data_IF_183251878715
#
_entry.id   IF_183251878715
#
_cell.length_a   1.000
_cell.length_b   1.000
_cell.length_c   1.000
_cell.angle_alpha   90.00
_cell.angle_beta   90.00
_cell.angle_gamma   90.00
#
_symmetry.space_group_name_H-M   'P 1'
#
loop_
_entity.id
_entity.type
_entity.pdbx_description
1 polymer ?
#
# COMPACT_ATOMS: atom_id res chain seq x y z
N UNK A 1 -124.69 2.79 -29.76
CA UNK A 1 -125.19 3.93 -29.78
C UNK A 1 -124.98 4.92 -28.65
N UNK A 2 -124.15 5.95 -28.93
CA UNK A 2 -124.39 7.16 -29.11
C UNK A 2 -124.58 8.14 -27.72
N UNK A 3 -123.18 8.52 -26.72
CA UNK A 3 -122.89 9.48 -27.02
C UNK A 3 -123.60 10.86 -26.39
N UNK A 4 -123.08 11.79 -25.41
CA UNK A 4 -123.49 12.97 -25.00
C UNK A 4 -123.72 13.33 -23.43
N UNK A 5 -122.94 14.78 -23.51
CA UNK A 5 -121.93 15.89 -24.11
C UNK A 5 -121.63 16.59 -22.43
N UNK A 6 -120.93 17.50 -22.82
CA UNK A 6 -119.87 18.46 -22.41
C UNK A 6 -120.32 19.74 -21.44
N UNK A 7 -119.93 20.27 -20.69
CA UNK A 7 -119.40 21.23 -21.11
C UNK A 7 -118.03 21.57 -20.48
N UNK A 8 -116.98 22.35 -21.07
CA UNK A 8 -115.49 22.68 -20.76
C UNK A 8 -115.58 24.37 -20.23
N UNK A 9 -115.21 24.46 -19.54
CA UNK A 9 -114.29 25.97 -19.47
C UNK A 9 -113.03 26.13 -19.02
N UNK A 10 -112.24 26.76 -20.25
CA UNK A 10 -110.65 27.06 -19.85
C UNK A 10 -110.67 28.14 -20.52
N UNK A 11 -110.39 28.77 -19.25
CA UNK A 11 -109.56 30.61 -19.56
C UNK A 11 -108.09 30.51 -19.31
N UNK A 12 -107.08 30.77 -20.47
CA UNK A 12 -105.70 30.89 -19.70
C UNK A 12 -104.76 32.15 -19.42
N UNK A 13 -104.13 31.62 -18.58
CA UNK A 13 -103.52 32.64 -18.28
C UNK A 13 -102.15 32.49 -17.74
N UNK A 14 -101.09 33.17 -18.96
CA UNK A 14 -100.05 32.91 -19.22
C UNK A 14 -98.80 33.59 -18.10
N UNK A 15 -98.82 33.42 -16.80
CA UNK A 15 -98.08 33.95 -16.28
C UNK A 15 -96.40 33.02 -16.37
N UNK A 16 -95.19 34.30 -16.02
CA UNK A 16 -93.94 33.54 -16.32
C UNK A 16 -93.42 33.77 -15.18
N UNK A 17 -92.26 32.98 -14.88
CA UNK A 17 -91.17 32.98 -13.97
C UNK A 17 -91.68 32.89 -12.25
N UNK A 18 -90.99 32.04 -11.54
CA UNK A 18 -89.21 32.34 -10.86
C UNK A 18 -89.15 30.73 -11.11
N UNK A 19 -87.75 30.14 -11.18
CA UNK A 19 -86.78 29.00 -10.62
C UNK A 19 -86.54 29.42 -9.44
N UNK A 20 -86.75 28.94 -8.25
CA UNK A 20 -86.06 29.62 -7.26
C UNK A 20 -84.39 29.03 -6.94
N UNK A 21 -83.61 29.58 -8.06
CA UNK A 21 -82.09 29.04 -7.95
C UNK A 21 -81.81 29.78 -6.47
N UNK A 22 -81.72 29.36 -5.08
CA UNK A 22 -81.25 30.21 -4.11
C UNK A 22 -80.42 28.89 -3.27
N UNK A 23 -79.36 28.60 -3.80
CA UNK A 23 -78.11 28.66 -2.85
C UNK A 23 -77.83 26.87 -2.91
N UNK A 24 -77.53 26.22 -4.38
CA UNK A 24 -76.74 24.86 -3.74
C UNK A 24 -75.31 25.74 -4.43
N UNK A 25 -74.40 26.37 -3.03
CA UNK A 25 -73.27 25.92 -3.52
C UNK A 25 -72.78 24.62 -3.81
N UNK A 26 -72.51 24.24 -4.71
CA UNK A 26 -72.05 23.09 -5.47
C UNK A 26 -70.32 23.27 -5.00
N UNK A 27 -69.64 22.00 -4.55
CA UNK A 27 -68.00 22.02 -4.29
C UNK A 27 -67.72 22.12 -5.89
N UNK A 28 -66.67 23.22 -5.74
CA UNK A 28 -66.29 23.34 -6.86
C UNK A 28 -64.91 22.20 -7.05
N UNK A 29 -65.63 21.26 -8.12
CA UNK A 29 -64.92 19.69 -8.46
C UNK A 29 -63.68 20.37 -9.06
N UNK A 30 -62.48 20.62 -8.39
CA UNK A 30 -61.62 20.51 -9.18
C UNK A 30 -61.25 18.99 -9.33
N UNK A 31 -61.38 19.09 -10.84
CA UNK A 31 -61.07 17.96 -12.23
C UNK A 31 -59.52 17.83 -11.86
N UNK A 32 -59.37 16.45 -12.47
CA UNK A 32 -57.91 16.02 -12.26
C UNK A 32 -57.57 15.88 -13.67
N UNK A 33 -57.60 17.30 -14.16
CA UNK A 33 -56.79 17.08 -15.69
C UNK A 33 -55.51 16.13 -15.88
N UNK A 34 -56.28 15.60 -16.85
CA UNK A 34 -54.73 14.59 -17.32
C UNK A 34 -54.59 14.89 -19.01
N UNK A 35 -52.91 15.11 -18.73
CA UNK A 35 -52.47 16.02 -20.22
C UNK A 35 -51.35 15.01 -20.53
N UNK A 36 -51.25 14.83 -22.02
CA UNK A 36 -49.85 13.97 -22.66
C UNK A 36 -48.82 15.00 -22.60
N UNK A 37 -48.70 16.20 -21.62
CA UNK A 37 -47.38 16.92 -21.34
C UNK A 37 -46.15 15.89 -20.74
N UNK A 38 -45.20 16.09 -21.23
CA UNK A 38 -44.21 15.91 -19.92
C UNK A 38 -44.06 16.42 -18.66
N UNK A 39 -43.66 15.90 -17.21
CA UNK A 39 -43.91 16.19 -16.51
C UNK A 39 -42.48 17.39 -16.04
N UNK A 40 -42.55 18.40 -15.71
CA UNK A 40 -41.80 19.52 -15.14
C UNK A 40 -40.99 19.06 -14.08
N UNK A 41 -39.68 19.62 -14.46
CA UNK A 41 -38.69 19.16 -13.28
C UNK A 41 -39.18 19.89 -11.90
N UNK A 42 -39.91 20.81 -11.56
CA UNK A 42 -40.96 21.17 -10.64
C UNK A 42 -41.64 20.47 -10.02
N UNK A 43 -42.62 19.77 -10.91
CA UNK A 43 -44.04 19.08 -10.55
C UNK A 43 -43.34 18.39 -9.91
N UNK A 44 -43.97 17.81 -8.47
CA UNK A 44 -44.05 17.39 -7.51
C UNK A 44 -44.66 15.44 -7.47
N UNK A 45 -44.13 14.90 -7.15
CA UNK A 45 -44.82 13.48 -7.29
C UNK A 45 -46.49 13.56 -6.54
N UNK A 46 -47.29 12.80 -7.24
CA UNK A 46 -48.69 12.14 -6.45
C UNK A 46 -48.22 10.98 -6.15
N UNK A 47 -48.62 10.86 -4.71
CA UNK A 47 -48.72 9.54 -3.80
C UNK A 47 -50.40 9.41 -3.72
N UNK A 48 -50.98 8.27 -3.32
CA UNK A 48 -52.65 7.85 -3.17
C UNK A 48 -51.84 7.53 -1.87
N UNK A 49 -53.06 8.89 -1.33
CA UNK A 49 -53.09 8.45 0.44
C UNK A 49 -54.79 7.54 0.65
N UNK A 50 -54.90 6.39 1.06
CA UNK A 50 -55.75 6.12 2.06
C UNK A 50 -56.11 5.93 2.97
N UNK A 51 -57.38 6.91 3.04
CA UNK A 51 -57.94 7.19 4.55
C UNK A 51 -59.21 5.75 5.01
N UNK A 52 -59.35 5.97 6.18
CA UNK A 52 -59.90 5.05 7.29
C UNK A 52 -61.32 4.96 6.47
N UNK A 53 -61.92 5.46 5.36
CA UNK A 53 -63.25 5.44 4.44
C UNK A 53 -63.16 4.65 3.33
N UNK A 54 -63.55 4.66 2.32
CA UNK A 54 -63.19 3.85 1.17
C UNK A 54 -62.91 4.92 -0.03
N UNK A 55 -62.18 5.57 0.62
CA UNK A 55 -61.97 6.53 -0.89
C UNK A 55 -60.20 6.72 -0.54
N UNK A 56 -59.40 7.46 -1.79
CA UNK A 56 -58.46 7.45 -2.22
C UNK A 56 -58.55 8.94 -2.37
N UNK A 57 -57.33 9.67 -2.04
CA UNK A 57 -56.84 10.84 -3.00
C UNK A 57 -55.65 11.27 -2.84
N UNK A 58 -55.67 12.13 -3.58
CA UNK A 58 -53.72 11.84 -4.31
C UNK A 58 -53.24 13.15 -3.76
N UNK A 59 -52.30 12.99 -3.21
CA UNK A 59 -51.97 14.44 -2.54
C UNK A 59 -49.97 14.58 -3.15
N UNK A 60 -49.38 15.81 -3.31
CA UNK A 60 -47.98 15.73 -3.66
C UNK A 60 -47.36 15.60 -2.12
N UNK A 61 -46.24 14.62 -2.72
CA UNK A 61 -45.22 14.48 -1.84
C UNK A 61 -44.10 15.66 -1.96
N UNK A 62 -43.18 15.84 -0.92
CA UNK A 62 -42.28 16.79 -0.81
C UNK A 62 -41.01 16.47 -2.06
N UNK A 63 -41.19 15.39 -3.07
CA UNK A 63 -40.24 14.81 -3.79
C UNK A 63 -40.61 15.82 -5.18
N UNK A 64 -39.43 15.92 -5.89
CA UNK A 64 -40.03 16.72 -7.29
C UNK A 64 -39.50 15.66 -8.53
N UNK A 65 -39.95 15.62 -9.32
CA UNK A 65 -39.32 15.08 -10.74
C UNK A 65 -37.49 15.78 -10.91
N UNK A 66 -37.05 16.68 -10.81
CA UNK A 66 -35.59 16.69 -10.94
C UNK A 66 -35.17 16.18 -9.55
N UNK A 67 -35.64 16.24 -8.33
CA UNK A 67 -34.84 14.78 -7.26
C UNK A 67 -34.85 13.33 -7.87
N UNK A 68 -35.97 13.28 -8.39
CA UNK A 68 -35.99 11.78 -9.10
C UNK A 68 -34.86 11.88 -10.32
N UNK A 69 -34.31 12.87 -11.22
CA UNK A 69 -33.64 12.69 -12.22
C UNK A 69 -32.21 12.72 -11.29
N UNK A 70 -31.97 13.65 -10.40
CA UNK A 70 -30.69 13.84 -9.85
C UNK A 70 -30.55 12.54 -9.33
N UNK A 71 -31.65 11.76 -8.57
CA UNK A 71 -31.34 10.64 -8.05
C UNK A 71 -30.75 9.31 -9.16
N UNK A 72 -31.42 9.30 -10.31
CA UNK A 72 -31.26 8.98 -11.55
C UNK A 72 -29.84 8.79 -11.99
N UNK A 73 -29.23 10.53 -12.14
CA UNK A 73 -28.08 10.58 -12.43
C UNK A 73 -26.86 10.13 -11.00
N UNK A 74 -27.33 10.28 -9.85
CA UNK A 74 -26.16 10.07 -9.15
C UNK A 74 -26.20 7.97 -9.05
N UNK A 75 -27.20 7.49 -9.07
CA UNK A 75 -27.19 6.22 -9.42
C UNK A 75 -26.62 5.37 -10.63
N UNK A 76 -26.26 6.04 -11.66
CA UNK A 76 -25.27 6.22 -12.75
C UNK A 76 -23.92 6.25 -12.34
N UNK A 77 -23.58 7.28 -11.77
CA UNK A 77 -22.19 7.47 -11.30
C UNK A 77 -21.79 6.83 -10.34
N UNK A 78 -23.08 6.24 -9.16
CA UNK A 78 -22.28 5.33 -8.47
C UNK A 78 -22.11 3.85 -9.08
N UNK A 79 -22.86 3.52 -10.21
CA UNK A 79 -22.78 2.15 -10.96
C UNK A 79 -21.11 2.25 -11.71
N UNK A 80 -20.92 3.56 -12.66
CA UNK A 80 -19.49 3.84 -13.01
C UNK A 80 -18.22 3.54 -12.07
N UNK A 81 -18.30 4.69 -11.18
CA UNK A 81 -17.83 4.50 -9.96
C UNK A 81 -16.94 3.04 -9.37
N UNK A 82 -18.55 2.27 -8.91
CA UNK A 82 -17.87 0.90 -8.56
C UNK A 82 -17.02 0.16 -9.84
N UNK A 83 -17.65 0.00 -10.98
CA UNK A 83 -17.10 -0.56 -12.13
C UNK A 83 -15.49 -0.06 -12.25
N UNK A 84 -15.15 1.07 -12.07
CA UNK A 84 -14.02 1.67 -11.85
C UNK A 84 -12.80 1.28 -10.29
N UNK A 85 -13.59 0.84 -9.18
CA UNK A 85 -12.94 0.42 -8.27
C UNK A 85 -13.20 -1.09 -8.31
N UNK A 86 -13.46 -1.95 -9.08
CA UNK A 86 -13.89 -2.96 -9.36
C UNK A 86 -12.45 -3.39 -10.73
N UNK A 87 -12.22 -2.60 -11.25
CA UNK A 87 -11.05 -2.76 -12.15
C UNK A 87 -9.92 -2.40 -11.18
N UNK A 88 -9.42 -1.61 -10.60
CA UNK A 88 -8.54 -1.00 -9.47
C UNK A 88 -8.32 -2.18 -8.81
N UNK A 89 -9.19 -3.06 -7.77
CA UNK A 89 -8.90 -4.02 -7.40
C UNK A 89 -8.68 -5.11 -8.08
N UNK A 90 -8.95 -5.35 -9.25
CA UNK A 90 -8.25 -6.42 -9.98
C UNK A 90 -6.45 -6.33 -10.68
N UNK A 91 -6.67 -5.08 -11.02
CA UNK A 91 -5.28 -4.30 -10.95
C UNK A 91 -4.14 -4.71 -10.21
N UNK A 92 -4.64 -3.94 -8.62
CA UNK A 92 -4.31 -4.04 -7.79
C UNK A 92 -4.04 -6.19 -7.12
N UNK A 93 -5.39 -7.05 -7.26
CA UNK A 93 -4.49 -8.28 -7.07
C UNK A 93 -3.89 -8.88 -8.22
N UNK A 94 -3.58 -8.80 -9.36
CA UNK A 94 -2.51 -9.07 -10.50
C UNK A 94 -0.99 -8.85 -9.47
N UNK A 95 -0.96 -7.56 -9.34
CA UNK A 95 0.39 -6.52 -8.59
C UNK A 95 0.75 -7.03 -7.55
N UNK A 96 -0.27 -7.37 -6.59
CA UNK A 96 -0.43 -8.64 -5.92
C UNK A 96 0.53 -10.05 -5.98
N UNK A 97 -0.19 -10.52 -6.94
CA UNK A 97 0.08 -11.77 -7.62
C UNK A 97 1.88 -12.05 -8.30
N UNK A 98 1.76 -10.67 -8.79
CA UNK A 98 3.13 -10.48 -9.47
C UNK A 98 3.85 -10.87 -8.16
N UNK A 99 4.21 -9.27 -7.32
CA UNK A 99 4.84 -9.33 -6.59
C UNK A 99 4.59 -10.68 -5.14
N UNK A 100 3.64 -11.60 -5.20
CA UNK A 100 3.83 -12.95 -4.73
C UNK A 100 4.75 -14.21 -5.25
N UNK A 101 4.56 -13.60 -7.07
CA UNK A 101 5.48 -14.53 -7.78
C UNK A 101 6.93 -13.76 -7.54
N UNK A 102 7.21 -13.04 -7.56
CA UNK A 102 8.57 -12.47 -7.70
C UNK A 102 9.10 -12.41 -6.23
N UNK A 103 8.08 -12.38 -5.36
CA UNK A 103 8.71 -12.73 -4.10
C UNK A 103 8.44 -14.11 -3.37
N UNK A 104 7.84 -14.79 -3.68
CA UNK A 104 7.60 -16.53 -3.67
C UNK A 104 7.48 -17.09 -4.17
N UNK A 105 7.67 -17.19 -5.43
CA UNK A 105 7.38 -18.51 -6.35
C UNK A 105 7.68 -17.93 -8.01
N UNK A 106 9.57 -18.06 -7.90
CA UNK A 106 9.90 -17.68 -9.04
C UNK A 106 11.81 -18.00 -8.45
N UNK A 107 11.94 -19.22 -8.12
CA UNK A 107 13.47 -19.81 -9.00
C UNK A 107 14.55 -18.44 -7.88
N UNK A 108 14.49 -17.39 -7.41
CA UNK A 108 15.63 -16.34 -7.11
C UNK A 108 14.90 -16.18 -5.53
N UNK A 109 14.15 -16.71 -4.61
CA UNK A 109 14.15 -17.09 -3.34
C UNK A 109 15.30 -17.79 -2.82
N UNK A 110 15.47 -19.14 -3.26
CA UNK A 110 16.70 -19.85 -2.94
C UNK A 110 17.97 -18.91 -2.81
N UNK A 111 17.98 -18.33 -3.98
CA UNK A 111 19.30 -17.35 -4.43
C UNK A 111 19.73 -16.13 -3.29
N UNK A 112 18.79 -15.44 -3.26
CA UNK A 112 19.49 -14.91 -2.52
C UNK A 112 19.62 -15.04 -0.71
N UNK A 113 18.95 -16.00 -0.30
CA UNK A 113 19.03 -16.97 0.64
C UNK A 113 20.45 -17.15 0.69
N UNK A 114 20.31 -18.15 -0.07
CA UNK A 114 22.19 -18.95 -0.46
C UNK A 114 23.23 -18.15 -0.41
N UNK A 115 23.02 -17.17 -1.37
CA UNK A 115 23.45 -16.32 -1.45
C UNK A 115 24.31 -15.39 -0.26
N UNK A 116 23.14 -15.17 0.49
CA UNK A 116 23.49 -14.18 1.92
C UNK A 116 24.68 -15.21 2.67
N UNK A 117 23.74 -16.26 2.64
CA UNK A 117 24.40 -17.52 3.36
C UNK A 117 25.96 -18.17 3.18
N UNK A 118 25.88 -17.44 1.56
CA UNK A 118 27.33 -18.14 1.06
C UNK A 118 28.18 -17.08 1.12
N UNK A 119 27.71 -15.65 1.03
CA UNK A 119 28.28 -13.95 1.60
C UNK A 119 29.00 -14.36 2.85
N UNK A 120 27.75 -15.04 3.88
CA UNK A 120 28.21 -15.20 5.35
C UNK A 120 29.16 -16.29 5.18
N UNK A 121 29.10 -17.15 4.93
CA UNK A 121 30.56 -18.27 5.06
C UNK A 121 31.98 -17.44 4.23
N UNK A 122 31.47 -17.09 3.22
CA UNK A 122 33.10 -16.60 2.78
C UNK A 122 33.50 -15.24 3.33
N UNK A 123 32.82 -14.92 3.97
CA UNK A 123 33.28 -13.40 4.99
C UNK A 123 34.24 -13.99 6.27
N UNK A 124 33.07 -15.52 6.81
CA UNK A 124 33.95 -15.99 8.20
C UNK A 124 35.38 -16.84 7.80
N UNK A 125 35.26 -17.42 6.24
CA UNK A 125 36.15 -17.94 5.87
C UNK A 125 37.64 -16.62 5.63
N UNK A 126 37.53 -15.50 5.35
CA UNK A 126 38.15 -14.78 5.07
C UNK A 126 38.60 -14.05 6.36
N UNK A 127 37.67 -14.06 7.41
CA UNK A 127 37.90 -13.57 8.82
C UNK A 127 39.14 -14.56 9.41
N UNK A 128 39.23 -15.62 9.38
CA UNK A 128 39.77 -16.75 9.65
C UNK A 128 41.28 -16.65 9.29
N UNK A 129 41.39 -16.60 7.60
CA UNK A 129 42.61 -16.18 6.96
C UNK A 129 43.35 -14.81 7.48
N UNK A 130 42.81 -14.03 7.69
CA UNK A 130 43.32 -12.52 8.43
C UNK A 130 44.23 -12.71 9.70
N UNK A 131 43.27 -13.24 10.11
CA UNK A 131 43.79 -13.47 11.77
C UNK A 131 44.99 -14.53 11.51
N UNK A 132 45.03 -15.42 10.77
CA UNK A 132 45.74 -16.51 10.70
C UNK A 132 46.86 -15.35 10.21
N UNK A 133 47.05 -14.61 9.10
CA UNK A 133 48.26 -14.05 8.58
C UNK A 133 48.65 -13.24 9.33
N UNK A 134 47.62 -12.10 10.25
CA UNK A 134 48.31 -11.42 11.25
C UNK A 134 48.93 -12.09 12.08
N UNK A 135 48.50 -13.27 12.52
CA UNK A 135 49.65 -13.99 13.79
C UNK A 135 50.80 -14.46 12.99
N UNK A 136 51.44 -15.09 11.66
CA UNK A 136 51.99 -15.22 11.07
C UNK A 136 53.30 -13.82 10.74
N UNK A 137 52.59 -12.86 10.78
CA UNK A 137 52.97 -11.75 11.01
C UNK A 137 53.52 -10.86 11.94
N UNK A 138 52.94 -11.39 12.93
CA UNK A 138 53.64 -10.90 14.20
C UNK A 138 54.53 -11.91 14.83
N UNK A 139 54.54 -12.95 14.42
CA UNK A 139 55.67 -14.10 14.51
C UNK A 139 56.93 -13.88 13.26
N UNK A 140 57.00 -13.31 12.27
CA UNK A 140 57.61 -12.81 11.41
C UNK A 140 58.68 -11.88 12.07
N UNK A 141 57.85 -10.36 12.77
CA UNK A 141 58.06 -9.51 13.21
C UNK A 141 58.89 -9.95 14.91
N UNK A 142 58.69 -10.61 15.39
CA UNK A 142 59.13 -11.53 16.84
C UNK A 142 60.41 -12.22 16.20
N UNK A 143 60.23 -13.05 14.79
CA UNK A 143 61.85 -13.44 14.21
C UNK A 143 63.29 -12.70 14.19
N UNK A 144 62.34 -11.50 12.77
CA UNK A 144 62.89 -10.89 12.74
C UNK A 144 64.12 -9.84 13.55
N UNK A 145 63.13 -9.53 14.70
CA UNK A 145 63.59 -8.99 16.13
C UNK A 145 64.76 -9.13 16.74
N UNK A 146 64.77 -10.87 16.64
CA UNK A 146 65.29 -11.92 17.83
C UNK A 146 66.81 -12.36 17.17
N UNK A 147 67.00 -12.37 15.23
CA UNK A 147 68.34 -12.61 15.09
C UNK A 147 69.37 -11.65 15.08
N UNK A 148 68.97 -10.58 15.91
CA UNK A 148 69.90 -9.35 15.39
C UNK A 148 70.52 -9.88 16.83
N UNK A 149 69.90 -10.01 18.35
CA UNK A 149 70.75 -9.87 19.80
C UNK A 149 71.70 -11.52 19.36
N UNK A 150 71.32 -12.40 18.79
CA UNK A 150 71.86 -13.40 19.16
C UNK A 150 73.34 -13.63 18.38
N UNK A 151 73.43 -13.19 17.17
CA UNK A 151 74.53 -12.56 16.23
C UNK A 151 75.17 -11.62 16.69
N UNK A 152 74.78 -10.88 17.43
CA UNK A 152 75.82 -9.98 18.19
C UNK A 152 76.72 -10.59 19.80
N UNK A 153 76.00 -11.37 20.28
CA UNK A 153 76.05 -11.75 21.13
C UNK A 153 77.29 -12.89 20.99
N UNK A 154 77.05 -13.73 19.41
CA UNK A 154 78.42 -15.01 19.15
C UNK A 154 79.13 -14.17 18.83
N UNK A 155 79.28 -12.98 17.94
CA UNK A 155 79.80 -12.33 17.71
C UNK A 155 81.20 -11.66 18.83
N UNK A 156 80.71 -11.25 20.00
CA UNK A 156 80.98 -10.60 20.85
C UNK A 156 82.19 -11.68 21.90
N UNK A 157 82.06 -12.99 22.22
CA UNK A 157 82.34 -14.40 22.47
C UNK A 157 83.32 -14.39 21.54
N UNK A 158 83.56 -14.49 20.17
CA UNK A 158 84.74 -15.24 18.97
C UNK A 158 85.63 -13.80 19.74
N UNK A 159 85.13 -12.70 19.83
CA UNK A 159 86.34 -11.33 19.73
C UNK A 159 86.55 -11.53 20.97
N UNK A 160 86.30 -11.90 21.99
CA UNK A 160 86.81 -11.86 22.84
C UNK A 160 87.72 -13.00 23.26
N UNK A 161 87.23 -14.09 22.52
CA UNK A 161 88.19 -15.48 22.49
C UNK A 161 89.44 -15.24 21.37
N UNK A 162 89.21 -14.37 20.55
CA UNK A 162 90.54 -13.87 19.42
C UNK A 162 91.61 -13.25 20.42
N UNK A 163 90.92 -12.32 20.87
CA UNK A 163 91.69 -11.41 22.29
C UNK A 163 91.96 -12.14 23.12
N UNK A 164 91.91 -13.02 23.55
CA UNK A 164 92.75 -14.15 24.59
C UNK A 164 93.49 -14.76 24.10
N UNK A 165 93.42 -15.39 22.59
CA UNK A 165 94.69 -16.36 21.72
C UNK A 165 95.53 -15.18 21.32
N UNK A 166 95.44 -13.42 21.36
CA UNK A 166 96.33 -13.21 20.56
C UNK A 166 97.16 -12.96 22.24
N UNK A 167 96.80 -12.36 23.11
CA UNK A 167 97.49 -12.44 24.23
C UNK A 167 99.07 -13.71 24.43
N UNK A 168 97.95 -15.15 24.25
CA UNK A 168 98.61 -16.28 24.87
C UNK A 168 99.77 -16.76 23.47
N UNK A 169 99.49 -15.90 22.86
CA UNK A 169 100.23 -16.05 21.35
C UNK A 169 101.56 -15.26 21.56
N UNK A 170 100.89 -13.81 22.29
CA UNK A 170 102.27 -12.77 22.10
C UNK A 170 103.11 -13.60 23.29
N UNK A 171 102.29 -14.16 24.52
CA UNK A 171 103.19 -14.91 25.50
C UNK A 171 104.31 -15.75 25.29
N UNK A 172 103.55 -16.37 24.23
CA UNK A 172 104.42 -17.94 23.66
C UNK A 172 105.54 -17.42 22.88
N UNK A 173 105.46 -16.04 21.83
CA UNK A 173 106.14 -15.83 21.25
C UNK A 173 107.46 -15.57 22.31
N UNK A 174 107.25 -14.64 22.89
CA UNK A 174 108.44 -13.97 23.86
C UNK A 174 108.65 -15.12 24.78
N UNK A 175 108.40 -16.37 25.29
CA UNK A 175 109.51 -17.23 25.68
C UNK A 175 110.05 -18.18 24.61
N UNK A 176 109.76 -18.16 23.70
CA UNK A 176 110.36 -18.81 22.24
C UNK A 176 111.37 -17.88 22.13
N UNK A 177 111.20 -16.68 22.01
CA UNK A 177 112.44 -15.54 21.72
C UNK A 177 113.32 -15.97 22.64
N UNK A 178 113.15 -15.60 23.92
CA UNK A 178 114.19 -15.62 25.36
C UNK A 178 114.88 -17.27 25.26
N UNK A 179 113.96 -18.30 24.82
CA UNK A 179 114.72 -19.74 24.61
C UNK A 179 115.89 -19.06 23.42
N UNK A 180 115.38 -18.94 22.78
CA UNK A 180 116.12 -18.96 21.26
C UNK A 180 117.64 -18.26 21.50
N UNK A 181 117.43 -17.06 22.31
CA UNK A 181 118.63 -16.45 23.02
C UNK A 181 119.58 -17.21 24.18
N UNK A 182 118.53 -18.18 24.76
CA UNK A 182 119.35 -18.92 25.66
C UNK A 182 120.33 -20.17 25.48
N UNK A 183 120.30 -20.36 23.87
CA UNK A 183 120.38 -21.40 23.14
C UNK A 183 121.52 -21.32 21.92
N UNK A 184 121.83 -19.67 21.84
CA UNK A 184 123.10 -19.27 21.35
C UNK A 184 123.87 -18.96 22.48
#
# INVERSE_FOLDING_TARGET
MLARFKPSFTIPATGLLVLLLGGLALPAQAAVEVDNLSASGFDHLAATHGGSGSGHSLRNTDFTVDDLQKMENLQKRNADELESLKKIINDQARVIEELKRNSGSGSNSSSNSSDLSGLKRSVSDQDRAIEKLTSQVDDLKRSSGSSSSSSSSELSGLKRDISDQQRDLDSLKRNVDDLSRKVK
#
